data_IF_100320463399
#
_entry.id   IF_100320463399
#
_cell.length_a   1.000
_cell.length_b   1.000
_cell.length_c   1.000
_cell.angle_alpha   90.00
_cell.angle_beta   90.00
_cell.angle_gamma   90.00
#
_symmetry.space_group_name_H-M   'P 1'
#
loop_
_entity.id
_entity.type
_entity.pdbx_description
1 polymer ?
#
# COMPACT_ATOMS: atom_id res chain seq x y z
N UNK A 1 12.93 -9.42 2.74
CA UNK A 1 12.92 -7.60 2.71
C UNK A 1 12.11 -7.46 0.96
N UNK A 2 11.42 -6.62 1.63
CA UNK A 2 10.28 -6.38 0.64
C UNK A 2 10.24 -4.43 0.60
N UNK A 3 11.36 -4.14 1.19
CA UNK A 3 11.45 -2.42 0.38
C UNK A 3 11.35 -1.88 -0.61
N UNK A 4 12.08 -2.68 -1.51
CA UNK A 4 12.10 -2.48 -3.12
C UNK A 4 10.58 -2.52 -3.77
N UNK A 5 9.79 -3.52 -3.08
CA UNK A 5 8.45 -3.88 -3.68
C UNK A 5 7.75 -2.72 -3.17
N UNK A 6 7.89 -2.28 -1.86
CA UNK A 6 7.22 -1.11 -1.39
C UNK A 6 7.14 0.17 -2.30
N UNK A 7 8.41 0.30 -2.33
CA UNK A 7 8.82 1.41 -2.87
C UNK A 7 8.31 1.69 -4.57
N UNK A 8 8.39 0.65 -5.21
CA UNK A 8 7.90 0.42 -6.60
C UNK A 8 6.43 0.20 -6.51
N UNK A 9 5.65 0.02 -6.04
CA UNK A 9 3.95 -0.43 -5.56
C UNK A 9 3.78 1.53 -5.19
N UNK A 10 4.01 1.96 -4.18
CA UNK A 10 3.95 3.42 -3.67
C UNK A 10 4.05 4.08 -5.28
N UNK A 11 5.67 4.03 -6.01
CA UNK A 11 5.65 4.96 -7.11
C UNK A 11 4.41 5.00 -8.08
N UNK A 12 3.76 4.07 -7.95
CA UNK A 12 2.45 4.15 -9.06
C UNK A 12 0.81 4.26 -8.35
N UNK A 13 1.24 5.14 -7.17
CA UNK A 13 0.66 5.94 -6.89
C UNK A 13 0.85 7.22 -7.33
N UNK A 14 1.78 8.05 -7.72
CA UNK A 14 2.34 9.23 -7.59
C UNK A 14 1.16 10.10 -8.56
N UNK A 15 0.74 11.10 -8.28
CA UNK A 15 -0.50 11.89 -8.89
C UNK A 15 -1.63 11.30 -8.79
N UNK A 16 -1.99 10.25 -8.08
CA UNK A 16 -3.23 10.27 -7.55
C UNK A 16 -3.37 10.15 -5.66
N UNK A 17 -2.51 9.68 -5.31
CA UNK A 17 -1.99 10.07 -3.74
C UNK A 17 -1.22 11.39 -3.26
N UNK A 18 -1.58 12.00 -2.48
CA UNK A 18 -0.73 13.40 -2.02
C UNK A 18 0.63 12.84 -1.92
N UNK A 19 1.74 13.49 -2.34
CA UNK A 19 3.37 13.41 -1.86
C UNK A 19 3.65 13.31 -0.84
N UNK A 20 3.18 14.07 -0.02
CA UNK A 20 3.64 14.23 1.54
C UNK A 20 3.42 12.56 2.32
N UNK A 21 1.79 12.36 1.35
CA UNK A 21 1.54 11.14 2.04
C UNK A 21 2.34 9.52 1.84
N UNK A 22 2.21 10.02 0.26
CA UNK A 22 3.58 8.86 -0.09
C UNK A 22 4.64 8.66 0.48
N UNK A 23 5.63 9.54 0.31
CA UNK A 23 6.81 10.20 0.81
C UNK A 23 6.93 9.34 2.22
N UNK A 24 5.58 10.18 3.45
CA UNK A 24 5.50 9.17 4.61
C UNK A 24 5.36 8.04 5.03
N UNK A 25 4.38 7.26 3.95
CA UNK A 25 4.33 6.08 4.36
C UNK A 25 5.70 6.02 3.92
N UNK A 26 6.76 5.84 2.81
CA UNK A 26 7.77 5.41 2.12
C UNK A 26 9.18 5.21 2.65
N UNK A 27 8.86 6.65 4.07
CA UNK A 27 10.26 6.62 5.01
C UNK A 27 10.28 5.72 5.94
N UNK A 28 9.29 4.90 6.18
CA UNK A 28 9.29 3.75 6.95
C UNK A 28 10.11 2.86 6.80
N UNK A 29 10.01 2.61 5.06
CA UNK A 29 11.28 1.29 4.91
C UNK A 29 12.52 1.66 4.97
N UNK A 30 13.12 2.90 5.34
CA UNK A 30 14.57 3.52 5.50
C UNK A 30 14.56 3.66 7.08
N UNK A 31 13.50 3.15 8.04
CA UNK A 31 14.05 2.57 9.46
C UNK A 31 13.89 1.03 9.65
N UNK A 32 13.48 0.31 8.40
CA UNK A 32 13.34 -1.39 8.56
C UNK A 32 11.96 -1.28 9.01
N UNK A 33 10.82 -0.75 9.05
CA UNK A 33 9.83 -0.67 9.49
C UNK A 33 8.53 -0.75 7.70
N UNK A 34 8.96 -2.15 6.88
CA UNK A 34 8.41 -2.49 5.93
C UNK A 34 7.08 -2.57 6.41
N UNK A 35 6.74 -3.55 6.90
CA UNK A 35 5.19 -3.67 7.26
C UNK A 35 4.33 -2.41 7.73
N UNK A 36 5.06 -1.72 8.62
CA UNK A 36 4.60 -0.42 8.17
C UNK A 36 4.24 0.41 7.33
N UNK A 37 5.37 0.47 6.72
CA UNK A 37 5.49 1.12 5.57
C UNK A 37 4.10 0.97 4.76
N UNK A 38 4.10 -0.23 4.26
CA UNK A 38 3.18 -0.74 3.46
C UNK A 38 1.72 -0.79 4.33
N UNK A 39 1.39 -1.08 5.27
CA UNK A 39 -0.16 -0.89 5.86
C UNK A 39 -0.75 0.39 5.94
N UNK A 40 0.26 1.60 6.38
CA UNK A 40 0.12 2.64 6.49
C UNK A 40 -0.50 3.56 5.00
N UNK A 41 0.91 2.52 3.79
CA UNK A 41 0.26 3.35 2.12
C UNK A 41 -1.04 2.61 2.04
N UNK A 42 -1.16 1.50 2.43
CA UNK A 42 -2.55 0.91 2.36
C UNK A 42 -3.75 1.73 2.73
N UNK A 43 -3.75 2.41 4.00
CA UNK A 43 -4.55 2.75 4.48
C UNK A 43 -4.68 4.27 4.11
N UNK A 44 -3.45 4.77 3.45
CA UNK A 44 -3.52 6.16 2.61
C UNK A 44 -4.66 6.29 1.24
N UNK A 45 -4.52 5.19 0.71
CA UNK A 45 -5.66 4.25 -0.45
C UNK A 45 -6.89 4.53 -0.18
N UNK A 46 -6.89 4.01 1.19
CA UNK A 46 -8.19 3.67 1.66
C UNK A 46 -8.99 5.15 2.02
N UNK A 47 -8.14 5.34 2.64
CA UNK A 47 -9.08 6.90 3.61
C UNK A 47 -9.03 8.08 2.45
N UNK A 48 -8.32 8.06 1.65
CA UNK A 48 -8.55 9.38 0.40
C UNK A 48 -9.02 8.56 -0.52
N UNK A 49 -9.75 7.63 -1.15
CA UNK A 49 -10.78 6.62 -2.07
C UNK A 49 -10.01 6.76 -3.13
N UNK A 50 -8.37 6.39 -3.41
CA UNK A 50 -7.72 6.18 -4.44
C UNK A 50 -8.07 5.07 -5.32
N UNK A 51 -8.62 5.50 -5.98
CA UNK A 51 -8.89 4.00 -7.20
C UNK A 51 -8.00 3.44 -7.18
N UNK A 52 -7.93 1.92 -7.59
CA UNK A 52 -6.79 0.80 -7.96
C UNK A 52 -7.35 -0.11 -8.81
N UNK A 53 -6.19 -0.42 -9.87
CA UNK A 53 -6.64 -1.32 -10.70
C UNK A 53 -6.44 -2.79 -9.96
N UNK A 54 -7.06 -3.78 -11.01
CA UNK A 54 -7.05 -5.09 -11.22
C UNK A 54 -5.84 -5.73 -10.62
N UNK A 55 -4.75 -4.80 -11.45
CA UNK A 55 -3.18 -5.04 -11.24
C UNK A 55 -2.69 -4.90 -9.80
N UNK A 56 -3.05 -3.83 -9.65
CA UNK A 56 -2.42 -2.94 -8.62
C UNK A 56 -2.70 -3.39 -7.03
N UNK A 57 -5.12 -4.34 -7.11
CA UNK A 57 -5.12 -4.42 -6.41
C UNK A 57 -4.55 -5.73 -5.92
N UNK A 58 -3.96 -6.71 -6.39
CA UNK A 58 -3.66 -8.46 -7.15
C UNK A 58 -1.98 -8.15 -6.64
N UNK A 59 -1.35 -7.27 -6.56
CA UNK A 59 0.10 -6.74 -6.07
C UNK A 59 0.26 -6.14 -4.61
N UNK A 60 -1.27 -5.74 -4.09
CA UNK A 60 -1.25 -5.33 -2.69
C UNK A 60 -1.60 -6.40 -1.98
N UNK A 61 -2.16 -7.43 -2.58
CA UNK A 61 -2.69 -8.76 -1.67
C UNK A 61 -1.46 -9.53 -1.83
N UNK A 62 -0.86 -9.32 -2.49
CA UNK A 62 0.44 -10.31 -3.23
C UNK A 62 1.39 -9.85 -2.15
N UNK A 63 1.82 -9.16 -1.39
CA UNK A 63 2.37 -7.93 -0.36
C UNK A 63 2.14 -8.54 0.38
N UNK A 64 0.77 -8.38 1.01
CA UNK A 64 0.24 -8.16 2.03
C UNK A 64 0.63 -10.02 2.45
N UNK A 65 0.24 -11.10 1.79
CA UNK A 65 0.15 -12.01 2.01
C UNK A 65 2.11 -12.63 2.29
N UNK A 66 2.88 -12.03 1.65
CA UNK A 66 4.21 -12.06 1.52
C UNK A 66 4.67 -11.43 3.20
N UNK A 67 4.03 -10.84 3.55
CA UNK A 67 4.85 -9.82 4.88
C UNK A 67 3.92 -10.50 5.91
N UNK A 68 2.69 -11.52 5.58
CA UNK A 68 2.18 -12.27 6.71
C UNK A 68 0.47 -11.24 7.42
N UNK A 69 -0.12 -10.83 6.54
CA UNK A 69 -0.63 -9.71 7.15
C UNK A 69 -2.17 -10.53 6.81
N UNK A 70 -3.19 -10.36 7.24
CA UNK A 70 -4.49 -10.88 7.37
C UNK A 70 -5.41 -10.09 6.21
N UNK A 71 -5.70 -10.50 5.60
CA UNK A 71 -6.70 -9.75 4.40
C UNK A 71 -7.87 -9.26 4.67
N UNK A 72 -8.51 -9.85 5.82
CA UNK A 72 -9.70 -9.53 6.33
C UNK A 72 -9.60 -8.40 7.17
N UNK A 73 -8.32 -8.19 7.71
CA UNK A 73 -8.03 -7.55 9.01
C UNK A 73 -7.83 -5.62 7.84
N UNK A 74 -7.64 -4.79 9.06
CA UNK A 74 -6.93 -3.76 8.44
C UNK A 74 -7.28 -2.49 7.29
N UNK A 75 -6.48 -1.98 6.80
CA UNK A 75 -7.01 -1.78 5.17
C UNK A 75 -7.12 -2.64 4.33
N UNK A 76 -6.42 -3.80 4.28
CA UNK A 76 -6.91 -5.01 3.05
C UNK A 76 -7.86 -5.07 2.95
N UNK A 77 -8.78 -5.47 3.77
CA UNK A 77 -10.02 -5.60 3.24
C UNK A 77 -10.96 -4.21 2.78
N UNK A 78 -10.60 -3.35 2.83
CA UNK A 78 -11.16 -2.31 2.03
C UNK A 78 -10.57 -2.29 0.89
N UNK A 79 -9.66 -2.76 0.59
CA UNK A 79 -8.92 -2.45 -0.59
C UNK A 79 -10.07 -3.06 -2.21
N UNK A 80 -10.43 -4.01 -1.55
CA UNK A 80 -11.04 -4.86 -2.69
C UNK A 80 -12.22 -3.69 -3.34
N UNK A 81 -12.49 -3.13 -2.31
CA UNK A 81 -14.08 -1.66 -3.04
C UNK A 81 -13.82 -0.55 -3.48
N UNK A 82 -12.39 -0.77 -3.58
CA UNK A 82 -11.62 0.54 -4.35
C UNK A 82 -11.65 -0.07 -6.10
N UNK A 83 -11.63 -0.98 -6.19
CA UNK A 83 -11.31 -1.54 -7.95
C UNK A 83 -12.11 -0.83 -8.41
N UNK A 84 -11.59 -0.28 -9.42
CA UNK A 84 -12.56 0.49 -10.83
C UNK A 84 -12.24 -0.57 -11.81
#
# INVERSE_FOLDING_TARGET
MYADRIVKFGERFQGRLESTLLQGALDYVGYNEESLAFEVLCDHICEYDVSITDEEYREAVQLALDMGFDLEEGPFKHLKSLKS
#
